data_IF_045695867772
#
_entry.id   IF_045695867772
#
_cell.length_a   1.000
_cell.length_b   1.000
_cell.length_c   1.000
_cell.angle_alpha   90.00
_cell.angle_beta   90.00
_cell.angle_gamma   90.00
#
_symmetry.space_group_name_H-M   'P 1'
#
loop_
_entity.id
_entity.type
_entity.pdbx_description
1 polymer ?
#
# COMPACT_ATOMS: atom_id res chain seq x y z
N UNK A 1 12.04 -18.83 -0.64
CA UNK A 1 11.96 -19.17 -2.19
C UNK A 1 10.86 -18.35 -2.41
N UNK A 2 11.12 -17.72 -3.95
CA UNK A 2 10.50 -17.02 -4.64
C UNK A 2 8.72 -16.82 -4.78
N UNK A 3 8.65 -18.66 -4.78
CA UNK A 3 7.23 -19.17 -5.09
C UNK A 3 6.44 -18.27 -3.91
N UNK A 4 6.88 -18.41 -2.65
CA UNK A 4 6.20 -18.07 -1.42
C UNK A 4 6.48 -16.70 -0.84
N UNK A 5 7.30 -15.61 -1.24
CA UNK A 5 7.29 -14.62 -1.38
C UNK A 5 5.84 -14.04 -2.37
N UNK A 6 5.88 -14.41 -3.79
CA UNK A 6 4.81 -13.76 -4.46
C UNK A 6 3.80 -14.26 -3.91
N UNK A 7 3.68 -15.57 -3.11
CA UNK A 7 2.05 -15.89 -2.41
C UNK A 7 1.75 -15.13 -1.16
N UNK A 8 2.80 -14.34 -0.38
CA UNK A 8 2.90 -13.38 0.48
C UNK A 8 2.30 -11.91 0.03
N UNK A 9 2.68 -12.11 -1.05
CA UNK A 9 2.33 -10.53 -1.77
C UNK A 9 1.09 -10.30 -1.90
N UNK A 10 0.37 -11.82 -2.94
CA UNK A 10 -0.72 -12.16 -3.03
C UNK A 10 -1.60 -11.77 -1.91
N UNK A 11 -1.62 -11.96 -0.92
CA UNK A 11 -2.09 -12.79 0.37
C UNK A 11 -2.16 -11.13 1.39
N UNK A 12 -1.11 -10.16 0.90
CA UNK A 12 -1.08 -8.96 2.35
C UNK A 12 -2.15 -7.81 1.27
N UNK A 13 -2.30 -8.38 -0.20
CA UNK A 13 -3.43 -7.48 -0.71
C UNK A 13 -4.67 -8.18 -0.82
N UNK A 14 -4.73 -9.05 -0.18
CA UNK A 14 -5.80 -9.88 0.16
C UNK A 14 -6.82 -10.34 -1.16
N UNK A 15 -5.75 -10.82 -2.01
CA UNK A 15 -6.75 -11.47 -3.39
C UNK A 15 -6.68 -12.61 -3.25
N UNK A 16 -7.53 -13.01 -4.18
CA UNK A 16 -7.45 -14.63 -4.94
C UNK A 16 -6.75 -14.45 -6.03
N UNK A 17 -6.28 -15.85 -6.31
CA UNK A 17 -4.93 -16.13 -7.54
C UNK A 17 -5.73 -15.57 -8.39
N UNK A 18 -7.17 -15.76 -9.16
CA UNK A 18 -8.02 -15.16 -10.07
C UNK A 18 -7.32 -13.55 -10.32
N UNK A 19 -8.20 -13.16 -8.83
CA UNK A 19 -7.77 -11.56 -9.09
C UNK A 19 -6.08 -11.12 -9.34
N UNK A 20 -5.46 -11.79 -8.49
CA UNK A 20 -3.68 -11.79 -8.80
C UNK A 20 -3.65 -11.69 -10.06
N UNK A 21 -3.66 -12.87 -10.69
CA UNK A 21 -3.48 -13.32 -12.28
C UNK A 21 -3.94 -12.02 -12.97
N UNK A 22 -5.42 -11.61 -12.99
CA UNK A 22 -6.02 -10.35 -13.60
C UNK A 22 -5.39 -9.32 -13.52
N UNK A 23 -4.94 -8.42 -12.65
CA UNK A 23 -4.28 -7.86 -12.29
C UNK A 23 -3.19 -7.41 -13.58
N UNK A 24 -2.49 -8.87 -13.28
CA UNK A 24 -1.11 -9.08 -14.12
C UNK A 24 -0.86 -9.74 -15.72
N UNK A 25 -2.18 -9.76 -16.09
CA UNK A 25 -2.52 -10.31 -17.53
C UNK A 25 -1.95 -11.17 -17.45
N UNK A 26 -1.99 -12.38 -16.93
CA UNK A 26 -2.07 -13.54 -16.41
C UNK A 26 -3.09 -14.28 -16.64
N UNK A 27 -2.74 -16.07 -16.33
CA UNK A 27 -3.80 -17.09 -16.17
C UNK A 27 -3.63 -17.38 -14.53
N UNK A 28 -4.72 -17.61 -14.38
CA UNK A 28 -5.07 -18.23 -12.72
C UNK A 28 -4.40 -19.34 -12.68
N UNK A 29 -3.98 -20.17 -13.55
CA UNK A 29 -2.88 -21.00 -13.76
C UNK A 29 -1.75 -21.11 -13.76
N UNK A 30 -0.78 -19.90 -14.18
CA UNK A 30 0.24 -19.82 -13.97
C UNK A 30 0.51 -18.97 -12.92
N UNK A 31 -0.28 -18.33 -11.87
CA UNK A 31 0.31 -17.57 -10.67
C UNK A 31 -0.10 -18.93 -9.73
N UNK A 32 -0.90 -19.83 -9.57
CA UNK A 32 -0.97 -21.16 -9.17
C UNK A 32 0.60 -22.12 -9.66
N UNK A 33 0.53 -22.26 -10.74
CA UNK A 33 1.81 -23.50 -10.75
C UNK A 33 3.32 -22.44 -10.39
N UNK A 34 3.47 -21.43 -9.92
CA UNK A 34 4.51 -20.34 -9.32
C UNK A 34 4.35 -20.58 -8.32
N UNK A 35 3.21 -20.48 -7.50
CA UNK A 35 3.28 -20.45 -5.80
C UNK A 35 3.35 -21.58 -5.67
N UNK A 36 3.26 -22.73 -5.85
CA UNK A 36 3.86 -24.08 -6.02
C UNK A 36 5.05 -24.62 -6.50
N UNK A 37 5.72 -23.87 -6.70
CA UNK A 37 7.07 -24.22 -7.57
C UNK A 37 7.32 -25.14 -8.28
N UNK A 38 5.69 -25.19 -9.61
CA UNK A 38 6.22 -26.27 -10.40
C UNK A 38 6.13 -25.67 -11.77
N UNK A 39 6.33 -23.84 -11.87
CA UNK A 39 6.90 -23.62 -12.76
C UNK A 39 8.30 -23.20 -12.23
N UNK A 40 9.40 -22.21 -12.80
CA UNK A 40 10.21 -21.55 -12.90
C UNK A 40 9.52 -20.25 -13.52
N UNK A 41 9.77 -19.25 -12.39
CA UNK A 41 9.39 -17.92 -12.87
C UNK A 41 10.26 -16.90 -13.38
N UNK A 42 10.06 -16.32 -14.88
CA UNK A 42 10.45 -15.48 -15.50
C UNK A 42 10.73 -14.22 -15.01
N UNK A 43 11.76 -13.09 -15.43
CA UNK A 43 11.75 -12.23 -14.98
C UNK A 43 11.00 -11.44 -14.79
N UNK A 44 10.45 -11.41 -16.52
CA UNK A 44 9.41 -10.58 -17.01
C UNK A 44 8.50 -10.64 -15.99
N UNK A 45 7.44 -11.85 -15.81
CA UNK A 45 6.48 -11.49 -14.54
C UNK A 45 7.53 -11.15 -13.12
N UNK A 46 8.14 -11.00 -12.39
CA UNK A 46 9.09 -10.61 -11.45
C UNK A 46 8.72 -9.11 -11.78
N UNK A 47 9.13 -8.59 -12.98
CA UNK A 47 8.98 -7.20 -13.09
C UNK A 47 7.89 -6.92 -12.94
N UNK A 48 6.93 -7.29 -13.36
CA UNK A 48 5.57 -7.20 -14.08
C UNK A 48 4.60 -7.15 -12.21
N UNK A 49 4.94 -7.76 -11.36
CA UNK A 49 4.92 -7.94 -9.79
C UNK A 49 5.28 -6.88 -9.17
N UNK A 50 6.76 -6.72 -9.30
CA UNK A 50 7.21 -5.40 -8.70
C UNK A 50 6.57 -4.16 -9.14
N UNK A 51 6.13 -3.90 -10.44
CA UNK A 51 5.71 -2.52 -10.73
C UNK A 51 4.33 -2.63 -10.55
N UNK A 52 3.67 -3.79 -10.65
CA UNK A 52 1.66 -3.50 -10.25
C UNK A 52 1.53 -3.55 -8.65
N UNK A 53 2.58 -4.27 -7.71
CA UNK A 53 2.39 -4.48 -6.55
C UNK A 53 3.76 -3.61 -5.85
N UNK A 54 4.04 -2.63 -6.61
CA UNK A 54 5.10 -1.83 -5.64
C UNK A 54 5.91 -2.41 -4.95
N UNK A 55 6.52 -3.61 -5.19
CA UNK A 55 7.26 -4.69 -4.51
C UNK A 55 8.97 -3.92 -4.72
N UNK A 56 9.87 -4.38 -3.73
CA UNK A 56 11.44 -4.33 -3.90
C UNK A 56 12.02 -5.59 -4.75
N UNK A 57 12.22 -5.55 -5.92
CA UNK A 57 13.24 -6.60 -6.65
C UNK A 57 14.06 -7.28 -5.58
N UNK A 58 14.88 -6.61 -5.00
CA UNK A 58 15.93 -7.86 -4.24
C UNK A 58 15.67 -8.46 -3.23
N UNK A 59 14.16 -7.94 -2.49
CA UNK A 59 13.15 -8.62 -1.63
C UNK A 59 12.98 -9.70 -1.98
N UNK A 60 12.43 -9.52 -3.42
CA UNK A 60 11.56 -10.42 -4.01
C UNK A 60 12.70 -11.32 -4.19
N UNK A 61 13.68 -11.69 -5.18
CA UNK A 61 14.81 -12.41 -5.00
C UNK A 61 15.79 -12.85 -3.76
N UNK A 62 16.23 -12.19 -3.03
CA UNK A 62 17.03 -12.57 -2.11
C UNK A 62 15.86 -12.57 -0.72
N UNK A 63 15.30 -12.23 -0.04
CA UNK A 63 14.80 -11.77 0.74
C UNK A 63 15.02 -10.91 2.12
N UNK A 64 16.11 -10.44 1.26
CA UNK A 64 16.88 -9.20 2.50
C UNK A 64 16.29 -8.03 2.23
N UNK A 65 16.17 -7.11 3.29
CA UNK A 65 15.48 -5.54 3.24
C UNK A 65 13.84 -5.75 2.98
N UNK A 66 13.39 -3.93 2.58
CA UNK A 66 12.13 -4.35 2.94
C UNK A 66 10.86 -4.78 1.63
N UNK A 67 9.69 -5.43 1.95
CA UNK A 67 9.29 -6.26 1.02
C UNK A 67 8.69 -4.95 -0.44
N UNK A 68 8.07 -4.09 0.03
CA UNK A 68 7.60 -2.85 -0.11
C UNK A 68 8.39 -1.20 -0.54
N UNK A 69 8.28 -0.83 -1.28
CA UNK A 69 8.94 0.37 -1.12
C UNK A 69 8.47 1.26 -0.19
N UNK A 70 8.80 2.02 1.10
CA UNK A 70 8.06 2.43 1.56
C UNK A 70 8.12 3.68 0.90
N UNK A 71 6.80 4.95 0.72
CA UNK A 71 5.72 5.47 0.30
C UNK A 71 6.78 6.88 0.91
N UNK A 72 7.85 7.36 -0.07
CA UNK A 72 8.17 8.60 0.51
C UNK A 72 7.51 9.65 0.84
N UNK A 73 7.78 10.61 1.54
CA UNK A 73 7.26 11.65 1.95
C UNK A 73 6.48 12.60 0.98
N UNK A 74 6.53 12.79 0.30
CA UNK A 74 6.47 13.40 -1.23
C UNK A 74 5.31 12.43 -1.91
N UNK A 75 5.34 10.99 -1.98
CA UNK A 75 4.65 10.23 -2.65
C UNK A 75 3.39 10.25 -1.72
N UNK A 76 3.58 10.47 -0.42
CA UNK A 76 2.18 9.96 1.01
C UNK A 76 1.71 11.63 0.61
N UNK A 77 2.26 12.81 0.48
CA UNK A 77 1.60 13.76 0.24
C UNK A 77 1.14 13.98 -1.16
N UNK A 78 1.42 13.73 -2.20
CA UNK A 78 0.59 13.85 -3.52
C UNK A 78 -0.60 12.84 -3.48
N UNK A 79 -0.59 11.50 -2.54
CA UNK A 79 -1.65 10.61 -2.66
C UNK A 79 -2.63 11.84 -1.22
N UNK A 80 -2.47 12.09 -0.42
CA UNK A 80 -3.29 13.14 0.31
C UNK A 80 -3.75 14.13 -0.66
N UNK A 81 -3.16 15.30 -1.60
CA UNK A 81 -3.71 15.96 -1.77
C UNK A 81 -4.61 15.69 -3.20
N UNK A 82 -4.41 14.17 -4.21
CA UNK A 82 -5.60 14.12 -5.00
C UNK A 82 -6.72 13.36 -3.92
N UNK A 83 -6.74 12.71 -2.93
CA UNK A 83 -7.40 12.34 -2.06
C UNK A 83 -8.49 13.49 -1.46
N UNK A 84 -7.97 14.68 -1.46
CA UNK A 84 -8.38 15.84 -0.82
C UNK A 84 -9.62 16.36 -2.05
N UNK A 85 -8.39 16.42 -3.38
CA UNK A 85 -9.11 17.10 -4.22
C UNK A 85 -10.17 16.30 -5.04
N UNK A 86 -10.44 15.16 -4.91
CA UNK A 86 -11.63 14.27 -5.38
C UNK A 86 -12.50 14.00 -3.86
N UNK A 87 -12.46 14.29 -2.67
CA UNK A 87 -13.62 13.94 -2.08
C UNK A 87 -14.85 14.68 -1.91
N UNK A 88 -15.98 14.27 -1.63
CA UNK A 88 -17.32 14.57 -1.82
C UNK A 88 -17.65 15.74 -0.65
N UNK A 89 -16.81 15.46 0.31
CA UNK A 89 -17.14 15.82 2.23
C UNK A 89 -16.53 17.28 1.98
N UNK A 90 -17.34 18.60 2.05
CA UNK A 90 -17.05 19.70 1.68
C UNK A 90 -16.67 20.07 3.39
N UNK A 91 -17.16 19.22 4.66
CA UNK A 91 -16.29 19.69 5.96
C UNK A 91 -14.92 19.07 6.02
N UNK A 92 -14.79 18.27 5.20
CA UNK A 92 -12.88 17.78 5.47
C UNK A 92 -12.24 18.70 4.73
N UNK A 93 -12.84 19.13 3.39
CA UNK A 93 -12.15 20.36 2.33
C UNK A 93 -11.76 21.43 3.17
N UNK A 94 -12.92 22.07 3.62
CA UNK A 94 -12.70 23.21 4.49
C UNK A 94 -12.09 22.95 5.35
N UNK A 95 -11.94 22.08 6.43
CA UNK A 95 -11.07 22.01 7.27
C UNK A 95 -9.74 21.90 7.28
N UNK A 96 -9.44 21.23 6.52
CA UNK A 96 -7.83 21.22 6.19
C UNK A 96 -7.14 22.53 5.46
N UNK A 97 -8.43 23.47 4.53
CA UNK A 97 -7.81 24.59 4.31
C UNK A 97 -7.82 25.42 5.02
N UNK A 98 -8.71 25.41 6.08
CA UNK A 98 -8.71 26.25 7.43
C UNK A 98 -7.71 25.84 8.35
N UNK A 99 -7.08 24.56 8.24
CA UNK A 99 -5.33 24.22 9.07
C UNK A 99 -4.46 24.91 8.82
N UNK A 100 -4.23 24.81 7.29
CA UNK A 100 -3.24 25.62 6.85
C UNK A 100 -2.92 27.21 7.03
N UNK A 101 -4.29 27.49 7.35
CA UNK A 101 -3.82 29.57 7.26
C UNK A 101 -3.32 29.54 8.94
N UNK A 102 -3.33 28.17 10.07
CA UNK A 102 -3.34 28.28 11.29
C UNK A 102 -1.46 28.36 11.61
N UNK A 103 -1.67 29.41 12.65
CA UNK A 103 -0.09 29.30 13.55
C UNK A 103 0.57 27.81 13.78
N UNK A 104 1.74 27.77 13.64
CA UNK A 104 2.34 26.53 13.95
C UNK A 104 1.87 25.74 15.53
N UNK A 105 2.09 26.93 16.14
CA UNK A 105 1.25 26.55 18.16
C UNK A 105 -0.27 25.62 17.65
N UNK A 106 -1.44 26.59 16.93
CA UNK A 106 -2.58 26.27 16.88
C UNK A 106 -2.36 24.30 16.33
N UNK A 107 -1.92 24.03 15.51
CA UNK A 107 -1.30 22.62 14.85
C UNK A 107 -1.02 21.69 15.30
N UNK A 108 -0.02 21.78 16.49
CA UNK A 108 0.30 21.31 17.77
C UNK A 108 -1.09 20.94 18.62
N UNK A 109 -1.70 21.59 18.61
CA UNK A 109 -2.96 21.50 19.51
C UNK A 109 -3.67 20.73 18.63
N UNK A 110 -3.65 20.53 17.05
CA UNK A 110 -4.87 20.11 16.91
C UNK A 110 -4.09 18.89 16.67
N UNK A 111 -3.19 18.48 16.46
CA UNK A 111 -1.73 17.17 15.96
C UNK A 111 -2.67 16.02 17.89
N UNK A 112 -1.93 16.79 18.27
CA UNK A 112 -2.42 16.18 20.16
C UNK A 112 -3.68 15.83 20.31
N UNK A 113 -4.74 16.54 19.71
CA UNK A 113 -6.32 16.17 19.96
C UNK A 113 -6.27 15.02 18.71
N UNK A 114 -6.05 15.26 17.45
CA UNK A 114 -6.16 14.10 16.33
C UNK A 114 -5.36 12.34 17.14
N UNK A 115 -4.29 12.56 17.69
CA UNK A 115 -3.53 11.38 17.92
C UNK A 115 -4.36 10.99 19.45
N UNK A 116 -4.89 11.68 20.51
CA UNK A 116 -6.01 11.25 21.09
C UNK A 116 -7.10 10.68 20.91
N UNK A 117 -7.54 11.59 19.77
CA UNK A 117 -9.03 11.09 19.05
C UNK A 117 -8.98 8.85 18.43
N UNK A 118 -7.52 9.20 17.95
CA UNK A 118 -7.18 8.16 16.90
C UNK A 118 -6.25 6.83 18.18
N UNK A 119 -5.74 7.18 19.06
CA UNK A 119 -5.68 6.11 20.39
C UNK A 119 -7.19 5.56 21.06
N UNK A 120 -8.10 6.40 21.11
CA UNK A 120 -9.24 6.51 21.94
C UNK A 120 -10.20 5.03 20.65
N UNK A 121 -10.23 5.04 19.99
CA UNK A 121 -10.49 4.02 18.48
C UNK A 121 -9.78 3.20 18.21
N UNK A 122 -8.49 2.87 18.82
CA UNK A 122 -7.65 1.36 19.01
C UNK A 122 -8.04 0.74 19.97
N UNK A 123 -8.36 1.92 20.90
CA UNK A 123 -8.85 1.09 22.50
C UNK A 123 -10.48 0.51 22.41
N UNK A 124 -11.44 1.10 21.31
CA UNK A 124 -12.56 0.42 21.49
C UNK A 124 -12.61 -0.75 20.41
N UNK A 125 -11.62 -1.17 19.29
CA UNK A 125 -11.46 -2.31 18.95
C UNK A 125 -10.30 -2.75 18.55
N UNK A 126 -9.85 -3.83 19.14
CA UNK A 126 -8.69 -4.63 19.74
C UNK A 126 -8.61 -5.52 18.47
#
# INVERSE_FOLDING_TARGET
MISERIKEIRKSQKLSREKFAEKLGLSRGVIENIEYNRAEIKDLYIQLICKEFHVNEHWLHTGEGDAYFSITEEEALANLLFSLTTTQDPTLKETILNITKLSIADVCIIKSMVDALLDKQKAEHP
#
